data_IF_565845214638
#
_entry.id   IF_565845214638
#
_cell.length_a   1.000
_cell.length_b   1.000
_cell.length_c   1.000
_cell.angle_alpha   90.00
_cell.angle_beta   90.00
_cell.angle_gamma   90.00
#
_symmetry.space_group_name_H-M   'P 1'
#
loop_
_entity.id
_entity.type
_entity.pdbx_description
1 polymer ?
#
# COMPACT_ATOMS: atom_id res chain seq x y z
N UNK A 1 -27.71 -11.33 -6.67
CA UNK A 1 -28.29 -11.45 -5.40
C UNK A 1 -26.57 -12.68 -5.06
N UNK A 2 -25.94 -12.19 -3.78
CA UNK A 2 -24.86 -12.54 -3.06
C UNK A 2 -25.13 -13.94 -2.58
N UNK A 3 -24.98 -15.23 -2.98
CA UNK A 3 -25.31 -16.26 -2.17
C UNK A 3 -24.83 -16.19 -0.78
N UNK A 4 -25.72 -16.47 0.01
CA UNK A 4 -25.66 -16.07 1.82
C UNK A 4 -24.75 -16.94 2.49
N UNK A 5 -23.87 -18.25 1.20
CA UNK A 5 -22.89 -19.38 1.77
C UNK A 5 -21.42 -18.26 1.79
N UNK A 6 -21.37 -17.35 1.02
CA UNK A 6 -20.09 -16.53 0.21
C UNK A 6 -19.34 -15.87 1.26
N UNK A 7 -18.19 -16.24 2.31
CA UNK A 7 -17.38 -15.44 2.93
C UNK A 7 -16.53 -14.77 2.52
N UNK A 8 -15.86 -15.05 1.46
CA UNK A 8 -14.90 -14.32 0.72
C UNK A 8 -15.36 -14.16 -1.13
N UNK A 9 -15.82 -12.85 -1.38
CA UNK A 9 -15.90 -12.54 -3.03
C UNK A 9 -14.63 -12.03 -3.39
N UNK A 10 -14.17 -12.57 -4.87
CA UNK A 10 -12.75 -11.96 -5.38
C UNK A 10 -13.03 -11.27 -6.79
N UNK A 11 -12.84 -10.33 -6.94
CA UNK A 11 -13.20 -9.41 -8.16
C UNK A 11 -11.88 -8.50 -8.84
N UNK A 12 -11.72 -8.70 -10.15
CA UNK A 12 -10.22 -8.21 -10.62
C UNK A 12 -11.19 -6.96 -11.43
N UNK A 13 -10.36 -5.93 -11.33
CA UNK A 13 -10.25 -4.53 -12.21
C UNK A 13 -8.74 -3.98 -11.99
N UNK A 14 -9.06 -3.09 -13.31
CA UNK A 14 -7.87 -2.57 -14.39
C UNK A 14 -8.25 -1.09 -14.17
N UNK A 15 -7.25 -0.24 -14.20
CA UNK A 15 -7.32 0.99 -13.89
C UNK A 15 -6.20 1.36 -15.19
N UNK A 16 -6.30 3.02 -15.58
CA UNK A 16 -5.69 3.50 -15.94
C UNK A 16 -4.02 4.36 -14.68
N UNK A 17 -3.25 4.94 -15.59
CA UNK A 17 -2.50 5.50 -14.59
C UNK A 17 -3.50 7.32 -14.75
N UNK A 18 -3.44 7.59 -12.67
CA UNK A 18 -4.02 8.49 -12.34
C UNK A 18 -6.00 8.35 -12.15
N UNK A 19 -6.28 7.00 -12.95
CA UNK A 19 -7.39 7.01 -12.09
C UNK A 19 -7.20 7.11 -10.81
N UNK A 20 -8.94 7.57 -10.20
CA UNK A 20 -8.92 7.54 -8.88
C UNK A 20 -10.10 6.53 -8.74
N UNK A 21 -10.34 6.01 -7.62
CA UNK A 21 -11.35 5.30 -6.91
C UNK A 21 -12.17 6.36 -5.78
N UNK A 22 -12.93 6.87 -5.95
CA UNK A 22 -13.17 8.07 -4.88
C UNK A 22 -13.73 7.67 -3.76
N UNK A 23 -13.88 8.41 -2.21
CA UNK A 23 -13.83 8.45 -1.18
C UNK A 23 -15.04 7.32 -1.03
N UNK A 24 -15.27 6.39 -0.13
CA UNK A 24 -16.39 5.42 -0.21
C UNK A 24 -15.41 3.82 1.18
N UNK A 25 -16.97 3.58 1.47
CA UNK A 25 -16.53 2.27 2.18
C UNK A 25 -17.89 1.20 1.42
N UNK A 26 -17.26 0.37 2.48
CA UNK A 26 -18.09 -1.21 2.43
C UNK A 26 -18.39 -1.72 4.28
N UNK A 27 -19.67 -2.68 3.60
CA UNK A 27 -20.10 -3.26 5.06
C UNK A 27 -19.36 -4.64 5.50
N UNK A 28 -18.18 -5.16 4.54
CA UNK A 28 -17.37 -6.12 4.44
C UNK A 28 -16.18 -5.32 4.17
N UNK A 29 -14.87 -6.26 4.99
CA UNK A 29 -13.84 -5.87 5.11
C UNK A 29 -12.88 -5.85 3.30
N UNK A 30 -12.20 -5.00 2.74
CA UNK A 30 -11.82 -5.48 1.70
C UNK A 30 -9.86 -5.35 1.69
N UNK A 31 -9.44 -6.73 0.96
CA UNK A 31 -8.08 -7.28 0.95
C UNK A 31 -8.12 -7.21 -0.81
N UNK A 32 -7.41 -5.62 -0.57
CA UNK A 32 -7.22 -4.94 -1.70
C UNK A 32 -5.13 -5.54 -2.36
N UNK A 33 -5.34 -6.55 -3.47
CA UNK A 33 -3.75 -6.97 -3.97
C UNK A 33 -3.62 -6.13 -5.44
N UNK A 34 -2.79 -5.34 -5.31
CA UNK A 34 -1.88 -5.13 -6.72
C UNK A 34 -1.05 -5.69 -7.44
N UNK A 35 -1.90 -6.15 -8.51
CA UNK A 35 -1.30 -7.51 -9.54
C UNK A 35 -0.31 -6.60 -10.27
N UNK A 36 -0.51 -5.56 -10.49
CA UNK A 36 0.85 -4.39 -11.10
C UNK A 36 0.08 -3.10 -10.64
N UNK A 37 1.27 -2.04 -11.43
CA UNK A 37 1.43 -1.16 -11.00
C UNK A 37 1.09 -0.59 -9.30
N UNK A 38 0.71 0.89 -8.98
CA UNK A 38 0.85 0.53 -7.88
C UNK A 38 -0.29 1.66 -7.02
N UNK A 39 -0.50 1.79 -5.62
CA UNK A 39 -1.99 2.63 -5.47
C UNK A 39 -1.35 3.05 -3.71
N UNK A 40 -2.25 4.15 -3.77
CA UNK A 40 -2.18 4.89 -2.70
C UNK A 40 -3.58 5.05 -1.92
N UNK A 41 -3.46 4.71 -0.67
CA UNK A 41 -5.09 4.47 -0.05
C UNK A 41 -4.90 5.87 0.78
N UNK A 42 -5.86 6.77 0.97
CA UNK A 42 -5.94 7.61 1.75
C UNK A 42 -7.04 7.24 2.37
N UNK A 43 -7.58 7.40 4.03
CA UNK A 43 -8.35 7.20 5.10
C UNK A 43 -7.82 8.18 6.05
N UNK A 44 -9.20 8.49 6.77
CA UNK A 44 -8.84 9.72 7.93
C UNK A 44 -7.86 9.10 8.92
N UNK A 45 -7.05 8.33 8.72
CA UNK A 45 -6.20 7.71 10.50
C UNK A 45 -4.89 7.29 9.01
N UNK A 46 -4.60 7.45 8.14
CA UNK A 46 -3.15 7.65 7.27
C UNK A 46 -3.56 7.08 5.85
N UNK A 47 -2.35 7.26 5.19
CA UNK A 47 -2.00 7.05 4.17
C UNK A 47 -1.55 5.66 4.07
N UNK A 48 -1.68 4.65 2.86
CA UNK A 48 -0.76 3.76 2.81
C UNK A 48 -0.37 3.71 1.21
N UNK A 49 0.64 3.45 0.71
CA UNK A 49 1.09 2.81 -0.56
C UNK A 49 1.57 1.39 -0.54
N UNK A 50 0.70 0.85 -1.80
CA UNK A 50 0.34 -0.76 -1.96
C UNK A 50 1.08 -0.97 -3.00
N UNK A 51 2.57 -0.72 -3.32
CA UNK A 51 3.15 -1.70 -4.50
C UNK A 51 2.87 -2.52 -5.42
N UNK A 52 2.81 -3.17 -6.58
CA UNK A 52 2.96 -4.17 -6.70
C UNK A 52 3.42 -5.17 -6.16
N UNK A 53 2.60 -6.39 -6.51
CA UNK A 53 2.94 -7.86 -5.28
C UNK A 53 2.96 -7.61 -3.85
N UNK A 54 1.90 -6.71 -3.40
CA UNK A 54 1.37 -5.99 -1.71
C UNK A 54 0.25 -6.01 -1.90
N UNK A 55 -0.46 -6.47 -0.90
CA UNK A 55 -2.26 -6.18 -0.67
C UNK A 55 -2.09 -5.13 0.44
N UNK A 56 -3.09 -4.63 0.45
CA UNK A 56 -3.83 -3.65 2.00
C UNK A 56 -4.92 -4.33 2.42
N UNK A 57 -4.81 -4.71 3.37
CA UNK A 57 -6.35 -5.09 4.30
C UNK A 57 -6.89 -3.39 4.63
N UNK A 58 -7.80 -3.42 4.21
CA UNK A 58 -9.06 -2.55 4.41
C UNK A 58 -9.70 -2.78 5.58
N UNK A 59 -10.17 -2.49 6.66
CA UNK A 59 -10.96 -2.82 7.86
C UNK A 59 -12.87 -2.71 6.88
N UNK A 60 -13.58 -3.33 7.19
CA UNK A 60 -14.95 -2.84 7.53
C UNK A 60 -15.70 -1.18 8.10
N UNK A 61 -16.05 -0.59 6.97
CA UNK A 61 -16.54 0.75 7.08
C UNK A 61 -15.54 1.50 7.50
N UNK A 62 -14.36 1.67 7.11
CA UNK A 62 -13.66 2.27 7.00
C UNK A 62 -13.42 2.95 6.01
N UNK A 63 -13.64 4.10 6.14
CA UNK A 63 -14.04 5.21 4.68
C UNK A 63 -12.68 5.75 3.93
N UNK A 64 -12.45 5.52 2.44
CA UNK A 64 -11.25 5.06 1.83
C UNK A 64 -11.26 5.92 0.29
N UNK A 65 -10.40 6.03 -0.32
CA UNK A 65 -9.91 6.23 -1.69
C UNK A 65 -8.58 5.77 -1.70
N UNK A 66 -8.92 5.91 -2.85
CA UNK A 66 -7.54 5.04 -3.87
C UNK A 66 -6.89 5.44 -4.80
N UNK A 67 -5.95 6.40 -5.23
CA UNK A 67 -5.27 6.36 -6.10
C UNK A 67 -4.13 5.10 -7.43
N UNK A 68 -4.19 5.77 -8.29
CA UNK A 68 -3.71 5.04 -9.12
C UNK A 68 -2.39 4.97 -9.73
N UNK A 69 -1.12 4.46 -9.54
CA UNK A 69 0.24 5.09 -10.24
C UNK A 69 0.41 3.72 -11.39
N UNK A 70 0.94 4.84 -12.50
CA UNK A 70 0.85 3.41 -13.59
C UNK A 70 -0.60 2.94 -13.95
N UNK A 71 -0.48 1.58 -14.24
CA UNK A 71 -1.79 0.58 -15.09
C UNK A 71 -1.43 -0.47 -13.97
N UNK A 72 -2.58 -0.17 -13.04
CA UNK A 72 -3.09 -1.15 -12.40
C UNK A 72 -4.11 -2.36 -12.58
N UNK A 73 -3.48 -3.48 -12.26
CA UNK A 73 -4.59 -4.48 -12.16
C UNK A 73 -4.73 -4.69 -10.45
N UNK A 74 -6.12 -4.74 -10.38
CA UNK A 74 -6.35 -4.88 -8.69
C UNK A 74 -7.26 -6.04 -8.45
N UNK A 75 -6.87 -7.25 -7.22
CA UNK A 75 -7.74 -7.98 -7.00
C UNK A 75 -8.43 -7.90 -6.16
N UNK A 76 -9.67 -7.65 -5.55
CA UNK A 76 -10.14 -7.33 -4.24
C UNK A 76 -10.99 -8.66 -4.01
N UNK A 77 -10.73 -8.45 -2.50
CA UNK A 77 -11.13 -9.47 -1.39
C UNK A 77 -12.28 -9.65 -0.81
N UNK A 78 -13.40 -9.19 -0.96
CA UNK A 78 -14.20 -8.97 0.57
C UNK A 78 -14.80 -9.76 1.11
N UNK A 79 -14.05 -9.79 2.34
CA UNK A 79 -14.16 -10.57 3.61
C UNK A 79 -15.53 -10.02 4.26
N UNK A 80 -16.23 -11.16 4.91
CA UNK A 80 -17.02 -10.99 5.91
C UNK A 80 -16.50 -11.07 7.06
N UNK A 81 -17.04 -9.92 8.06
CA UNK A 81 -17.05 -9.90 9.52
C UNK A 81 -16.32 -10.67 10.57
N UNK A 82 -17.21 -11.91 10.18
CA UNK A 82 -16.88 -13.64 11.22
C UNK A 82 -15.36 -13.86 10.06
N UNK A 83 -15.45 -14.65 8.61
CA UNK A 83 -14.01 -14.69 8.24
C UNK A 83 -12.65 -13.98 8.95
N UNK A 84 -13.15 -12.42 9.09
CA UNK A 84 -11.82 -11.17 8.92
C UNK A 84 -11.51 -11.61 10.73
N UNK A 85 -12.11 -12.02 11.52
CA UNK A 85 -11.85 -12.35 12.74
C UNK A 85 -11.06 -13.71 12.65
N UNK A 86 -11.62 -14.85 12.11
CA UNK A 86 -11.27 -15.88 12.03
C UNK A 86 -9.70 -16.17 11.60
N UNK A 87 -9.58 -14.83 10.39
CA UNK A 87 -8.03 -14.61 9.91
C UNK A 87 -6.91 -13.79 10.72
N UNK A 88 -7.65 -13.55 11.97
CA UNK A 88 -7.29 -12.72 12.61
C UNK A 88 -7.04 -10.92 12.41
N UNK A 89 -7.43 -10.57 11.04
CA UNK A 89 -7.08 -9.29 10.99
C UNK A 89 -7.10 -8.17 11.52
N UNK A 90 -6.37 -7.39 11.51
CA UNK A 90 -6.65 -6.09 12.66
C UNK A 90 -7.68 -5.34 12.36
N UNK A 91 -8.29 -4.36 13.73
CA UNK A 91 -9.38 -3.04 13.11
C UNK A 91 -8.97 -1.96 12.58
N UNK A 92 -7.39 -2.11 12.03
CA UNK A 92 -6.79 -0.54 11.77
C UNK A 92 -6.25 -1.07 10.17
N UNK A 93 -6.00 -0.69 8.94
CA UNK A 93 -5.37 -1.01 7.82
C UNK A 93 -4.27 -1.38 7.81
N UNK A 94 -3.85 -2.22 7.06
CA UNK A 94 -2.66 -2.56 7.07
C UNK A 94 -1.44 -3.17 5.78
N UNK A 95 -0.90 -2.65 5.40
CA UNK A 95 0.00 -3.18 4.18
C UNK A 95 0.61 -4.83 4.53
N UNK A 96 0.46 -5.90 3.42
CA UNK A 96 0.74 -7.26 3.49
C UNK A 96 1.75 -7.82 2.37
N UNK A 97 2.53 -8.34 2.69
CA UNK A 97 3.65 -9.02 1.60
C UNK A 97 2.94 -10.36 1.66
N UNK A 98 2.61 -10.82 0.06
CA UNK A 98 1.48 -11.90 -0.23
C UNK A 98 2.25 -12.48 -0.99
N UNK A 99 1.89 -14.43 -0.47
CA UNK A 99 2.74 -15.39 -0.88
C UNK A 99 2.27 -15.76 -2.13
N UNK A 100 2.78 -16.35 -2.84
CA UNK A 100 2.66 -16.99 -4.25
C UNK A 100 1.88 -18.09 -4.24
N UNK A 101 1.33 -18.54 -3.11
CA UNK A 101 0.29 -19.71 -2.80
C UNK A 101 -1.00 -18.23 -2.98
N UNK A 102 -0.69 -17.43 -1.59
CA UNK A 102 -2.34 -16.77 -1.83
C UNK A 102 -2.83 -16.35 -3.32
N UNK A 103 -1.87 -15.96 -4.01
CA UNK A 103 -2.44 -15.63 -5.21
C UNK A 103 -2.93 -16.48 -6.24
N UNK A 104 -2.53 -18.01 -6.21
CA UNK A 104 -2.48 -19.02 -7.19
C UNK A 104 -4.40 -19.22 -7.14
N UNK A 105 -4.38 -19.04 -5.06
CA UNK A 105 -5.41 -19.19 -4.26
C UNK A 105 -6.97 -18.14 -5.21
N UNK A 106 -6.30 -16.70 -5.19
CA UNK A 106 -6.92 -15.44 -5.84
C UNK A 106 -7.68 -16.16 -7.25
N UNK A 107 -6.60 -16.41 -8.29
CA UNK A 107 -6.91 -16.54 -9.67
C UNK A 107 -7.66 -18.15 -9.37
N UNK A 108 -7.45 -19.29 -8.39
CA UNK A 108 -8.07 -20.26 -8.60
C UNK A 108 -9.98 -20.09 -7.84
N UNK A 109 -9.66 -18.82 -7.03
CA UNK A 109 -11.45 -18.70 -7.18
C UNK A 109 -12.16 -18.05 -7.55
N UNK A 110 -11.26 -16.77 -8.93
CA UNK A 110 -11.91 -16.14 -9.89
C UNK A 110 -12.57 -16.85 -11.08
N UNK A 111 -11.41 -18.33 -11.19
CA UNK A 111 -11.75 -19.34 -12.29
C UNK A 111 -13.00 -20.37 -11.94
N UNK A 112 -13.93 -20.58 -10.87
CA UNK A 112 -14.73 -21.42 -10.40
C UNK A 112 -15.69 -21.09 -10.86
N UNK A 113 -16.57 -21.73 -11.57
CA UNK A 113 -17.88 -21.98 -12.22
C UNK A 113 -18.48 -21.75 -11.01
N UNK A 114 -19.78 -21.41 -11.22
CA UNK A 114 -21.08 -21.58 -10.52
C UNK A 114 -21.20 -22.56 -9.89
N UNK A 115 -21.38 -22.52 -8.69
CA UNK A 115 -21.92 -23.86 -8.28
C UNK A 115 -21.07 -24.51 -7.57
N UNK A 116 -19.91 -24.74 -7.59
CA UNK A 116 -18.79 -25.55 -7.25
C UNK A 116 -18.88 -24.83 -5.89
N UNK A 117 -19.74 -24.71 -5.10
CA UNK A 117 -20.07 -24.77 -3.66
C UNK A 117 -18.37 -25.54 -2.53
N UNK A 118 -18.60 -26.85 -2.98
CA UNK A 118 -17.86 -27.44 -2.12
C UNK A 118 -16.11 -27.37 -2.13
N UNK A 119 -15.85 -26.98 -3.38
CA UNK A 119 -14.39 -26.30 -3.99
C UNK A 119 -14.18 -24.89 -3.63
N UNK A 120 -15.39 -24.01 -3.25
CA UNK A 120 -15.23 -22.79 -2.87
C UNK A 120 -14.37 -23.04 -1.32
N UNK A 121 -15.37 -23.65 -0.43
CA UNK A 121 -15.71 -23.63 0.70
C UNK A 121 -13.93 -23.81 1.63
N UNK A 122 -13.46 -24.73 0.12
CA UNK A 122 -12.21 -25.55 0.63
C UNK A 122 -10.89 -24.71 0.22
N UNK A 123 -10.80 -23.78 -0.82
CA UNK A 123 -10.11 -22.67 -1.04
C UNK A 123 -10.10 -21.50 -0.25
N UNK A 124 -11.38 -20.56 0.46
CA UNK A 124 -11.47 -20.09 0.97
C UNK A 124 -11.24 -20.62 2.83
N UNK A 125 -10.90 -21.54 3.28
CA UNK A 125 -10.72 -21.72 4.33
C UNK A 125 -9.21 -21.71 4.30
N UNK A 126 -8.59 -22.00 3.18
CA UNK A 126 -6.97 -22.05 2.61
C UNK A 126 -6.50 -20.72 3.05
N UNK A 127 -7.18 -19.94 1.97
CA UNK A 127 -6.95 -18.46 1.94
C UNK A 127 -7.02 -17.69 3.26
N UNK A 128 -8.12 -18.17 4.26
CA UNK A 128 -7.69 -17.38 6.06
C UNK A 128 -7.17 -17.76 6.68
N UNK A 129 -6.39 -18.83 6.05
CA UNK A 129 -5.33 -19.55 6.97
C UNK A 129 -3.92 -18.90 6.09
N UNK A 130 -3.46 -18.57 5.07
CA UNK A 130 -2.61 -18.09 4.49
C UNK A 130 -3.03 -16.36 5.17
N UNK A 131 -3.88 -15.92 4.69
CA UNK A 131 -4.16 -14.58 5.48
C UNK A 131 -4.00 -14.29 7.00
N UNK A 132 -3.86 -15.30 7.92
CA UNK A 132 -3.63 -15.32 9.33
C UNK A 132 -1.89 -15.48 9.58
N UNK A 133 -1.06 -15.93 8.69
CA UNK A 133 0.15 -16.17 8.87
C UNK A 133 0.62 -14.36 7.48
N UNK A 134 0.11 -13.94 7.33
CA UNK A 134 1.26 -12.88 6.11
C UNK A 134 1.60 -11.76 7.07
N UNK A 135 3.22 -11.28 6.36
CA UNK A 135 3.88 -10.52 7.05
C UNK A 135 3.47 -9.50 6.76
N UNK A 136 3.16 -8.79 7.93
CA UNK A 136 2.75 -7.09 8.03
C UNK A 136 3.94 -6.31 7.76
N UNK A 137 3.55 -5.52 6.57
CA UNK A 137 4.55 -4.36 6.05
C UNK A 137 4.83 -3.21 6.34
N UNK A 138 5.35 -2.54 7.06
CA UNK A 138 5.42 -0.90 7.47
C UNK A 138 5.35 0.01 6.12
N UNK A 139 4.42 -0.22 5.43
CA UNK A 139 4.13 1.04 4.41
C UNK A 139 2.65 1.90 4.35
N UNK A 140 3.05 2.11 5.67
CA UNK A 140 1.99 3.27 6.45
C UNK A 140 2.28 4.61 6.22
N UNK A 141 2.04 5.66 5.91
CA UNK A 141 2.77 6.62 6.12
C UNK A 141 1.72 7.84 7.19
N UNK A 142 2.18 7.67 8.13
CA UNK A 142 0.95 8.40 9.48
C UNK A 142 1.01 9.99 8.91
N UNK A 143 -0.59 10.15 9.08
CA UNK A 143 -0.76 11.41 8.87
C UNK A 143 -1.96 12.01 10.18
N UNK A 144 -1.15 13.26 10.64
CA UNK A 144 -1.47 13.88 11.66
C UNK A 144 -2.84 14.97 11.35
N UNK A 145 -3.65 14.84 12.71
CA UNK A 145 -4.96 15.40 12.36
C UNK A 145 -4.83 16.51 12.52
N UNK A 146 -3.78 17.53 13.01
CA UNK A 146 -4.10 18.81 12.81
C UNK A 146 -3.76 19.40 11.33
N UNK A 147 -4.82 20.42 11.35
CA UNK A 147 -5.32 20.72 9.56
C UNK A 147 -4.06 20.89 9.27
N UNK A 148 -3.11 21.98 10.16
CA UNK A 148 -1.57 22.45 9.51
C UNK A 148 -0.63 21.80 9.23
N UNK A 149 -0.30 20.78 10.04
CA UNK A 149 0.13 19.82 10.04
C UNK A 149 0.09 18.90 8.52
N UNK A 150 -1.33 18.38 8.25
CA UNK A 150 -1.78 17.80 7.73
C UNK A 150 -1.61 18.49 5.97
N UNK A 151 -1.66 19.92 5.97
CA UNK A 151 -1.38 20.32 5.44
C UNK A 151 0.09 20.40 4.51
N UNK A 152 0.49 20.98 5.30
CA UNK A 152 2.40 20.22 5.13
C UNK A 152 2.81 18.83 4.87
N UNK A 153 1.92 17.84 5.38
CA UNK A 153 2.21 16.55 4.73
C UNK A 153 1.67 16.33 3.87
N UNK A 154 0.93 16.92 2.91
CA UNK A 154 0.25 16.36 1.85
C UNK A 154 1.08 17.02 0.80
N UNK A 155 1.49 18.56 1.05
CA UNK A 155 2.74 19.34 0.14
C UNK A 155 3.69 18.10 -0.16
N UNK A 156 4.16 17.22 0.82
CA UNK A 156 5.31 16.59 0.70
C UNK A 156 5.02 14.94 0.14
N UNK A 157 3.81 14.59 0.05
CA UNK A 157 2.86 13.43 -0.20
C UNK A 157 3.13 13.57 -2.15
N UNK A 158 2.35 14.79 -2.38
CA UNK A 158 2.17 15.22 -3.46
C UNK A 158 3.51 15.53 -4.30
N UNK A 159 4.71 16.12 -3.99
CA UNK A 159 5.95 16.00 -4.68
C UNK A 159 6.66 15.80 -3.32
N UNK A 160 7.12 14.18 -3.26
CA UNK A 160 8.13 13.35 -3.05
C UNK A 160 9.41 13.84 -2.87
N UNK A 161 10.21 14.57 -2.03
CA UNK A 161 11.91 14.99 -2.01
C UNK A 161 12.11 14.81 -0.98
N UNK A 162 13.70 14.47 -0.51
CA UNK A 162 14.37 15.03 0.61
C UNK A 162 14.92 15.93 0.76
N UNK A 163 15.23 17.03 -0.13
CA UNK A 163 15.58 18.05 -0.53
C UNK A 163 14.99 18.84 0.17
N UNK A 164 13.66 19.00 0.90
CA UNK A 164 12.94 20.10 1.48
C UNK A 164 13.36 19.82 3.12
N UNK A 165 13.50 21.07 3.53
CA UNK A 165 13.56 20.97 5.29
C UNK A 165 12.79 20.78 5.96
N UNK A 166 13.08 20.68 7.43
CA UNK A 166 12.08 20.47 8.25
C UNK A 166 11.56 22.29 8.44
N UNK A 167 12.41 23.04 8.01
CA UNK A 167 12.25 24.52 8.20
C UNK A 167 11.08 25.15 7.51
N UNK A 168 11.11 24.58 6.01
CA UNK A 168 10.09 24.70 4.94
C UNK A 168 9.05 24.47 5.50
N UNK A 169 8.66 23.02 5.89
CA UNK A 169 7.60 22.03 6.59
C UNK A 169 6.94 22.73 7.65
N UNK A 170 8.16 23.53 8.94
CA UNK A 170 7.28 24.23 9.69
C UNK A 170 7.08 25.46 8.97
N UNK A 171 7.25 26.27 7.99
CA UNK A 171 6.73 27.63 7.65
C UNK A 171 5.18 27.35 7.02
N UNK A 172 5.25 26.03 6.23
CA UNK A 172 3.99 25.86 5.39
C UNK A 172 2.94 25.37 6.54
N UNK A 173 4.05 24.88 8.07
CA UNK A 173 2.24 24.64 8.58
C UNK A 173 1.78 25.80 9.71
N UNK A 174 2.95 27.20 9.49
CA UNK A 174 2.49 27.96 10.63
C UNK A 174 3.24 27.95 11.93
N UNK A 175 4.23 27.02 11.54
CA UNK A 175 4.95 26.90 13.23
C UNK A 175 6.55 27.25 13.12
N UNK A 176 7.25 27.16 14.59
CA UNK A 176 8.43 27.21 14.25
C UNK A 176 8.92 26.09 14.63
N UNK A 177 10.28 25.52 13.96
CA UNK A 177 10.65 23.98 13.90
C UNK A 177 10.27 23.46 15.28
N UNK A 178 10.74 23.84 16.44
CA UNK A 178 10.55 23.90 17.77
C UNK A 178 9.23 22.97 17.64
N UNK A 179 8.34 23.73 17.50
CA UNK A 179 6.85 23.72 17.57
C UNK A 179 6.14 22.39 16.60
N UNK A 180 6.57 22.23 15.90
CA UNK A 180 6.35 21.78 14.04
C UNK A 180 7.16 20.10 14.65
N UNK A 181 8.54 20.26 15.09
CA UNK A 181 9.34 18.58 15.46
C UNK A 181 8.17 17.86 16.90
N UNK A 182 7.73 18.98 17.85
CA UNK A 182 7.43 17.88 19.11
C UNK A 182 5.93 18.01 18.28
N UNK A 183 5.11 18.58 17.63
CA UNK A 183 3.44 18.34 17.68
C UNK A 183 3.27 17.15 16.45
N UNK A 184 4.80 17.13 15.61
CA UNK A 184 4.88 15.94 14.65
C UNK A 184 4.66 14.40 14.90
N UNK A 185 6.04 14.45 16.39
CA UNK A 185 6.12 13.33 16.56
C UNK A 185 4.95 13.04 17.39
N UNK A 186 4.33 13.92 18.44
CA UNK A 186 3.22 13.71 19.51
C UNK A 186 2.05 13.18 18.30
N UNK A 187 1.80 13.60 16.99
CA UNK A 187 0.52 13.27 16.47
C UNK A 187 1.07 12.13 15.32
N UNK A 188 2.27 11.48 14.99
CA UNK A 188 2.54 10.48 14.41
C UNK A 188 3.05 9.52 14.83
N UNK A 189 3.71 9.32 15.42
CA UNK A 189 4.55 8.71 16.39
C UNK A 189 6.11 8.02 16.17
N UNK A 190 6.56 9.20 15.05
CA UNK A 190 7.73 8.79 14.20
C UNK A 190 8.28 10.46 13.73
N UNK A 191 9.44 11.15 13.62
CA UNK A 191 10.34 11.64 13.89
C UNK A 191 9.91 12.27 12.11
N UNK A 192 10.06 14.19 11.72
CA UNK A 192 9.59 13.98 10.63
C UNK A 192 10.75 13.42 9.49
N UNK A 193 11.52 13.91 10.07
CA UNK A 193 13.03 13.20 8.79
C UNK A 193 12.63 11.33 8.91
N UNK A 194 12.51 10.84 9.28
CA UNK A 194 11.90 9.29 9.31
C UNK A 194 10.85 9.18 8.69
N UNK A 195 9.48 10.07 8.61
CA UNK A 195 8.18 10.36 7.97
C UNK A 195 8.73 10.73 6.52
N UNK A 196 9.49 11.73 6.28
CA UNK A 196 9.66 12.26 5.15
C UNK A 196 10.84 11.07 4.18
N UNK A 197 11.84 10.31 5.10
CA UNK A 197 12.32 9.27 4.34
C UNK A 197 11.58 7.95 3.83
N UNK A 198 10.85 7.84 4.86
CA UNK A 198 9.55 6.49 4.38
C UNK A 198 8.55 6.84 3.12
N UNK A 199 8.43 8.25 2.93
CA UNK A 199 7.70 9.01 2.17
C UNK A 199 8.28 8.64 0.73
N UNK A 200 9.69 9.23 0.11
CA UNK A 200 10.49 9.15 -0.33
C UNK A 200 11.05 7.88 -1.19
N UNK A 201 10.94 7.07 0.10
CA UNK A 201 11.17 5.36 -0.50
C UNK A 201 9.67 4.71 -0.97
N UNK A 202 8.79 4.97 -0.42
CA UNK A 202 7.51 4.46 -0.81
C UNK A 202 7.50 5.52 -2.45
N UNK A 203 7.45 5.88 -3.01
CA UNK A 203 7.33 6.89 -3.78
C UNK A 203 8.82 6.28 -4.99
N UNK A 204 9.85 6.01 -4.82
CA UNK A 204 10.59 5.55 -5.02
C UNK A 204 10.40 4.22 -5.80
N UNK A 205 9.54 3.10 -5.34
CA UNK A 205 9.02 2.44 -4.98
C UNK A 205 8.01 1.96 -5.94
N UNK A 206 6.87 2.86 -6.05
CA UNK A 206 6.04 3.27 -7.12
C UNK A 206 6.49 3.29 -8.47
N UNK A 207 7.85 3.93 -8.75
CA UNK A 207 8.44 5.03 -9.96
C UNK A 207 8.93 3.30 -10.41
N UNK A 208 10.15 2.62 -9.35
CA UNK A 208 11.20 1.89 -10.09
C UNK A 208 9.65 0.44 -10.37
N UNK A 209 8.60 0.56 -9.65
CA UNK A 209 7.75 -0.74 -10.58
C UNK A 209 7.41 -0.76 -11.52
N UNK A 210 7.27 1.07 -12.22
CA UNK A 210 6.79 1.18 -13.48
C UNK A 210 8.32 1.27 -14.44
N UNK A 211 9.48 0.44 -14.11
CA UNK A 211 10.70 0.89 -14.89
C UNK A 211 11.23 2.00 -14.55
N UNK A 212 11.13 2.92 -13.62
CA UNK A 212 12.39 3.61 -13.89
C UNK A 212 13.87 3.45 -13.19
N UNK A 213 14.93 3.84 -13.37
CA UNK A 213 15.93 3.36 -13.37
C UNK A 213 16.17 4.24 -11.75
N UNK A 214 17.06 3.27 -11.02
CA UNK A 214 17.71 3.02 -9.85
C UNK A 214 18.15 4.63 -9.48
N UNK A 215 19.12 5.21 -10.47
CA UNK A 215 19.64 6.26 -10.93
C UNK A 215 18.74 7.43 -10.82
N UNK A 216 17.76 7.73 -11.77
CA UNK A 216 17.41 8.18 -12.03
C UNK A 216 16.13 8.69 -10.63
N UNK A 217 15.77 8.11 -10.48
CA UNK A 217 14.88 7.83 -8.90
C UNK A 217 15.22 8.43 -7.75
N UNK A 218 16.95 8.10 -7.58
CA UNK A 218 17.77 8.58 -6.15
C UNK A 218 17.72 10.20 -6.38
N UNK A 219 17.69 10.69 -7.81
CA UNK A 219 18.78 11.63 -8.32
C UNK A 219 17.28 12.67 -7.71
N UNK A 220 15.99 12.33 -8.59
CA UNK A 220 14.72 13.06 -8.67
C UNK A 220 14.20 13.19 -7.18
N UNK A 221 14.37 12.40 -6.53
CA UNK A 221 13.78 12.43 -4.82
C UNK A 221 15.02 12.56 -4.07
N UNK A 222 15.70 13.76 -4.26
CA UNK A 222 16.67 14.44 -4.06
C UNK A 222 17.93 14.00 -2.83
N UNK A 223 18.24 12.59 -3.33
CA UNK A 223 19.21 11.85 -2.53
C UNK A 223 20.75 12.13 -2.80
N UNK A 224 21.59 12.37 -1.88
CA UNK A 224 23.18 12.98 -2.32
C UNK A 224 23.20 12.16 -2.70
N UNK A 225 22.97 10.65 -3.07
CA UNK A 225 24.06 9.67 -3.86
C UNK A 225 23.09 8.24 -4.10
N UNK A 226 23.20 7.43 -5.60
CA UNK A 226 22.12 6.46 -5.32
C UNK A 226 22.78 5.46 -3.95
N UNK A 227 24.21 5.08 -3.47
CA UNK A 227 24.58 4.70 -2.38
C UNK A 227 23.57 5.20 -1.22
N UNK A 228 23.26 6.54 -0.98
CA UNK A 228 22.61 7.04 0.36
C UNK A 228 20.77 6.23 0.27
N UNK A 229 20.48 6.44 -1.06
CA UNK A 229 19.16 5.96 -1.60
C UNK A 229 18.83 4.47 -1.31
N UNK A 230 19.94 3.33 -1.53
CA UNK A 230 19.57 2.17 -1.12
C UNK A 230 19.99 1.97 -0.65
N UNK A 231 20.99 2.69 0.69
CA UNK A 231 20.54 2.35 2.37
C UNK A 231 19.70 2.44 2.51
N UNK A 232 19.14 4.15 2.42
CA UNK A 232 17.47 4.11 3.05
C UNK A 232 16.46 3.30 2.33
N UNK A 233 16.45 2.58 1.28
CA UNK A 233 15.43 1.90 0.85
C UNK A 233 15.50 0.43 1.62
N UNK A 234 16.96 -0.12 1.26
CA UNK A 234 17.25 -1.16 2.20
C UNK A 234 16.75 -1.30 3.75
N UNK A 235 17.11 0.17 4.70
CA UNK A 235 16.68 0.19 6.19
C UNK A 235 15.33 -0.05 6.09
N UNK A 236 14.26 0.13 5.13
CA UNK A 236 12.63 0.21 4.98
C UNK A 236 11.99 -0.68 4.56
N UNK A 237 12.49 -1.55 3.50
CA UNK A 237 11.92 -2.47 3.27
C UNK A 237 12.51 -3.75 2.90
N UNK A 238 13.90 -4.32 3.55
CA UNK A 238 14.88 -5.35 3.95
C UNK A 238 15.81 -5.38 2.56
N UNK A 239 15.71 -5.16 1.83
CA UNK A 239 16.41 -5.27 0.56
C UNK A 239 16.74 -4.24 -0.69
N UNK A 240 18.28 -4.01 -0.82
CA UNK A 240 18.64 -3.12 -1.80
C UNK A 240 17.49 -3.75 -2.75
N UNK A 241 17.37 -2.01 -3.56
CA UNK A 241 16.05 -1.79 -4.67
C UNK A 241 16.56 -2.84 -5.99
N UNK A 242 17.37 -2.92 -6.15
CA UNK A 242 17.71 -4.07 -7.33
C UNK A 242 16.78 -5.23 -7.16
N UNK A 243 17.62 -5.78 -5.77
CA UNK A 243 17.57 -7.07 -5.20
C UNK A 243 15.61 -7.06 -4.94
N UNK A 244 15.17 -5.97 -4.38
CA UNK A 244 13.78 -6.22 -4.12
C UNK A 244 13.05 -6.57 -5.07
N UNK A 245 13.64 -5.70 -6.59
CA UNK A 245 12.70 -5.85 -7.33
C UNK A 245 12.68 -7.03 -8.39
N UNK A 246 13.89 -7.58 -8.44
CA UNK A 246 13.87 -9.09 -8.88
C UNK A 246 13.75 -10.10 -8.26
N UNK A 247 13.38 -9.62 -6.60
CA UNK A 247 12.54 -10.97 -5.91
C UNK A 247 11.22 -10.55 -6.15
N UNK A 248 10.27 -9.11 -6.17
CA UNK A 248 9.10 -9.24 -6.20
C UNK A 248 8.87 -8.28 -7.18
N UNK A 249 9.23 -7.78 -8.27
CA UNK A 249 8.93 -6.96 -9.72
C UNK A 249 9.35 -8.61 -10.97
N UNK A 250 9.84 -9.32 -10.64
CA UNK A 250 10.04 -9.88 -11.91
C UNK A 250 8.91 -10.75 -12.46
N UNK A 251 7.76 -10.65 -12.66
CA UNK A 251 7.12 -11.16 -13.73
C UNK A 251 6.01 -10.46 -14.56
N UNK A 252 6.78 -9.23 -15.39
CA UNK A 252 6.15 -8.51 -16.32
C UNK A 252 6.92 -8.56 -17.56
N UNK A 253 7.77 -9.47 -17.74
CA UNK A 253 8.57 -9.55 -19.12
C UNK A 253 8.13 -10.89 -19.56
N UNK A 254 7.79 -11.74 -19.61
CA UNK A 254 7.74 -12.94 -20.22
C UNK A 254 5.83 -13.64 -20.94
N UNK A 255 5.73 -12.48 -21.47
CA UNK A 255 4.32 -12.77 -22.46
C UNK A 255 4.59 -12.01 -23.44
N UNK A 256 5.10 -11.84 -24.50
CA UNK A 256 5.24 -11.49 -25.92
C UNK A 256 6.72 -12.21 -26.76
N UNK A 257 6.07 -13.55 -26.66
CA UNK A 257 6.39 -14.14 -27.95
C UNK A 257 5.66 -15.04 -28.78
#
# INVERSE_FOLDING_TARGET
MKDESTIIDVTTLTFRPGDVFTWHSHDEGQFAYAATGCVSVFTDKGNWIVPAHRAIWVPARIGHEMHMHGSVTMLNTFIGHGAARLAALPPSCQVYGVSPLLRQLFDAMLALPTGARARRACLEAIVLDELSGMPRLPLSVPLPQDPRLSKACRYLLDAPTQAISIEEMAKLANMSRRTFTRQFREATGVSFVAWKQQVCVLEALSRLSQGASVKDVSVDLGYSSTSAFSAAFKLLLGDAPVRYLSRYGALTLSSNQ
#
